data_IF_227445826494
#
_entry.id   IF_227445826494
#
_cell.length_a   1.000
_cell.length_b   1.000
_cell.length_c   1.000
_cell.angle_alpha   90.00
_cell.angle_beta   90.00
_cell.angle_gamma   90.00
#
_symmetry.space_group_name_H-M   'P 1'
#
loop_
_entity.id
_entity.type
_entity.pdbx_description
1 polymer ?
#
# COMPACT_ATOMS: atom_id res chain seq x y z
N UNK A 1 -4.69 -0.53 11.93
CA UNK A 1 -3.46 -0.06 12.37
C UNK A 1 -2.62 -1.31 13.00
N UNK A 2 -1.49 -1.24 13.16
CA UNK A 2 -1.01 -2.43 13.43
C UNK A 2 -0.47 -2.42 14.86
N UNK A 3 -0.35 -0.63 14.81
CA UNK A 3 0.72 -0.40 16.54
C UNK A 3 -0.55 -0.57 17.29
N UNK A 4 -1.64 0.24 17.40
CA UNK A 4 -2.89 0.16 18.30
C UNK A 4 -3.68 -1.15 18.32
N UNK A 5 -3.19 -2.24 17.63
CA UNK A 5 -3.57 -4.07 17.80
C UNK A 5 -2.41 -4.41 18.72
N UNK A 6 -1.61 -3.98 19.19
CA UNK A 6 -0.45 -4.15 20.38
C UNK A 6 -0.77 -3.10 21.81
N UNK A 7 -0.55 -1.89 21.45
CA UNK A 7 -0.87 -0.87 22.73
C UNK A 7 -2.33 0.01 21.90
N UNK A 8 -3.44 -0.74 22.62
CA UNK A 8 -4.72 0.11 22.47
C UNK A 8 -4.84 1.76 22.67
N UNK A 9 -4.23 1.47 23.61
CA UNK A 9 -3.94 3.26 24.12
C UNK A 9 -3.01 4.28 24.06
N UNK A 10 -2.18 3.63 22.34
CA UNK A 10 -1.27 5.02 21.75
C UNK A 10 -2.05 5.60 21.09
N UNK A 11 -1.55 6.87 21.84
CA UNK A 11 -1.34 8.13 21.35
C UNK A 11 -0.94 9.16 20.69
N UNK A 12 -1.08 10.00 19.55
CA UNK A 12 -0.50 10.82 18.51
C UNK A 12 1.08 10.82 18.78
N UNK A 13 1.67 11.32 19.58
CA UNK A 13 3.30 11.46 19.53
C UNK A 13 3.87 10.48 19.78
N UNK A 14 3.10 9.12 20.42
CA UNK A 14 3.77 7.58 20.80
C UNK A 14 3.50 6.57 19.65
N UNK A 15 2.81 7.12 18.64
CA UNK A 15 3.30 6.44 17.41
C UNK A 15 4.58 6.96 16.74
N UNK A 16 4.55 7.69 16.59
CA UNK A 16 6.21 8.21 16.33
C UNK A 16 7.46 7.72 16.94
N UNK A 17 7.24 7.56 18.68
CA UNK A 17 8.37 7.15 19.09
C UNK A 17 8.06 5.29 19.32
N UNK A 18 7.12 4.65 19.17
CA UNK A 18 6.78 3.41 19.54
C UNK A 18 6.71 2.56 20.49
N UNK A 19 7.38 1.50 20.75
CA UNK A 19 7.01 0.83 21.94
C UNK A 19 7.99 0.94 23.30
N UNK A 20 9.13 1.76 23.03
CA UNK A 20 10.04 1.76 24.11
C UNK A 20 10.13 3.51 24.72
N UNK A 21 8.51 4.34 23.94
CA UNK A 21 8.14 5.43 24.40
C UNK A 21 7.72 5.33 26.08
N UNK A 22 8.77 5.95 26.76
CA UNK A 22 8.34 6.50 28.71
C UNK A 22 9.89 5.02 29.03
N UNK A 23 10.64 4.63 28.40
CA UNK A 23 11.79 4.35 28.70
C UNK A 23 13.11 5.40 28.02
N UNK A 24 14.47 5.02 29.20
CA UNK A 24 15.67 5.81 28.67
C UNK A 24 15.78 5.22 27.28
N UNK A 25 16.22 4.18 27.37
CA UNK A 25 16.44 3.63 25.84
C UNK A 25 15.45 2.30 25.35
N UNK A 26 15.52 1.87 24.10
CA UNK A 26 14.73 0.56 23.40
C UNK A 26 15.38 -1.01 24.39
N UNK A 27 16.54 -0.58 24.76
CA UNK A 27 17.62 -1.84 25.53
C UNK A 27 16.69 -2.03 26.85
N UNK A 28 16.42 -0.90 27.59
CA UNK A 28 15.47 -1.12 29.25
C UNK A 28 14.41 -1.61 29.26
N UNK A 29 13.60 -1.14 28.30
CA UNK A 29 12.16 -1.66 27.84
C UNK A 29 12.11 -3.16 27.77
N UNK A 30 13.54 -3.82 26.63
CA UNK A 30 13.07 -5.23 26.17
C UNK A 30 13.24 -6.07 27.54
N UNK A 31 14.57 -5.99 28.46
CA UNK A 31 14.64 -6.24 29.86
C UNK A 31 13.77 -5.79 30.42
N UNK A 32 12.90 -5.47 30.75
CA UNK A 32 11.20 -4.96 32.06
C UNK A 32 10.30 -5.84 31.22
N UNK A 33 10.42 -5.82 29.93
CA UNK A 33 9.54 -6.59 28.87
C UNK A 33 9.59 -8.31 29.21
N UNK A 34 10.65 -8.66 29.25
CA UNK A 34 11.50 -9.82 29.25
C UNK A 34 11.59 -10.47 30.73
N UNK A 35 11.28 -9.61 31.94
CA UNK A 35 11.49 -9.45 33.51
C UNK A 35 12.61 -9.60 33.59
N UNK A 36 13.60 -9.48 33.14
CA UNK A 36 15.30 -9.51 33.38
C UNK A 36 15.59 -10.83 32.74
N UNK A 37 14.95 -11.82 32.26
CA UNK A 37 14.92 -13.30 32.28
C UNK A 37 15.88 -13.01 30.74
N UNK A 38 16.52 -14.20 30.77
CA UNK A 38 17.50 -14.55 29.40
C UNK A 38 16.71 -15.33 28.72
N UNK A 39 16.24 -15.04 27.62
CA UNK A 39 15.80 -15.85 26.85
C UNK A 39 16.18 -17.10 26.05
N UNK A 40 17.85 -17.43 26.37
CA UNK A 40 18.07 -18.80 25.94
C UNK A 40 18.27 -19.64 27.20
N UNK A 41 18.74 -19.23 28.58
CA UNK A 41 18.70 -20.07 29.67
C UNK A 41 17.42 -20.02 30.30
N UNK A 42 16.50 -19.07 30.51
CA UNK A 42 15.58 -19.05 31.49
C UNK A 42 15.64 -18.88 32.70
N UNK A 43 16.84 -17.94 32.78
CA UNK A 43 17.49 -17.41 34.27
C UNK A 43 17.53 -16.09 34.55
N UNK A 44 17.25 -15.49 35.91
CA UNK A 44 16.91 -13.95 36.09
C UNK A 44 18.43 -13.30 35.93
N UNK A 45 17.92 -12.21 36.55
CA UNK A 45 19.79 -11.07 36.63
C UNK A 45 20.60 -11.74 35.87
N UNK A 46 21.93 -11.23 36.35
CA UNK A 46 23.09 -11.07 35.97
C UNK A 46 23.33 -10.12 34.90
N UNK A 47 24.53 -10.12 34.04
CA UNK A 47 25.00 -9.15 32.84
C UNK A 47 24.09 -9.51 31.38
N UNK A 48 23.24 -8.44 31.58
CA UNK A 48 22.00 -8.68 30.26
C UNK A 48 22.73 -7.97 29.12
N UNK A 49 22.25 -8.35 27.84
CA UNK A 49 22.36 -7.79 26.56
C UNK A 49 21.07 -8.09 26.20
N UNK A 50 20.57 -7.47 24.49
CA UNK A 50 19.84 -7.23 23.59
C UNK A 50 20.70 -7.96 22.37
N UNK A 51 19.77 -9.18 22.23
CA UNK A 51 20.02 -10.27 21.14
C UNK A 51 19.01 -9.33 19.76
N UNK A 52 19.46 -9.37 18.38
CA UNK A 52 18.65 -9.25 17.16
C UNK A 52 17.88 -10.89 17.00
N UNK A 53 16.68 -11.03 17.05
CA UNK A 53 16.14 -12.13 16.54
C UNK A 53 16.12 -12.22 15.35
N UNK A 54 16.15 -11.52 14.01
CA UNK A 54 16.52 -11.42 12.70
C UNK A 54 18.14 -10.68 12.90
N UNK A 55 19.10 -11.37 12.79
CA UNK A 55 20.11 -10.24 12.44
C UNK A 55 20.03 -8.98 11.71
N UNK A 56 20.92 -8.35 12.04
CA UNK A 56 20.97 -6.90 11.54
C UNK A 56 21.24 -7.02 10.16
N UNK A 57 22.58 -7.82 9.26
CA UNK A 57 23.08 -7.73 7.89
C UNK A 57 22.11 -8.40 7.16
N UNK A 58 20.96 -9.70 8.04
CA UNK A 58 19.77 -9.95 7.39
C UNK A 58 18.72 -8.95 7.34
N UNK A 59 18.61 -8.01 7.93
CA UNK A 59 17.91 -6.42 7.75
C UNK A 59 16.75 -6.43 8.81
N UNK A 60 17.12 -6.89 10.26
CA UNK A 60 16.30 -7.21 11.35
C UNK A 60 16.15 -5.62 11.80
N UNK A 61 15.28 -5.05 11.99
CA UNK A 61 15.07 -3.80 12.82
C UNK A 61 15.70 -3.39 14.01
N UNK A 62 15.89 -2.58 14.95
CA UNK A 62 16.08 -2.27 16.14
C UNK A 62 14.96 -2.23 17.06
N UNK A 63 13.80 -2.20 16.58
CA UNK A 63 12.63 -2.36 17.18
C UNK A 63 13.08 -3.19 18.20
N UNK A 64 12.28 -3.08 19.73
CA UNK A 64 12.18 -4.10 20.52
C UNK A 64 11.10 -5.13 20.28
N UNK A 65 10.41 -5.51 19.16
CA UNK A 65 10.12 -6.77 18.59
C UNK A 65 10.97 -7.43 17.97
N UNK A 66 11.88 -6.94 17.81
CA UNK A 66 13.23 -7.76 17.25
C UNK A 66 14.30 -8.09 17.65
N UNK A 67 14.21 -7.29 19.36
CA UNK A 67 15.06 -7.48 20.22
C UNK A 67 14.42 -8.59 21.31
N UNK A 68 15.72 -9.22 22.33
CA UNK A 68 15.15 -9.99 23.23
C UNK A 68 16.79 -9.89 24.11
N UNK A 69 16.16 -10.25 25.46
CA UNK A 69 17.25 -10.40 26.71
C UNK A 69 18.01 -11.49 26.98
N UNK A 70 19.17 -11.75 26.89
CA UNK A 70 19.86 -12.49 26.53
C UNK A 70 21.18 -12.58 28.02
N UNK A 71 22.09 -12.95 28.62
CA UNK A 71 23.09 -13.01 29.25
C UNK A 71 24.03 -12.95 28.39
N UNK A 72 25.70 -11.97 28.49
CA UNK A 72 26.54 -11.76 27.78
C UNK A 72 26.82 -13.50 27.33
N UNK A 73 27.28 -14.19 28.72
CA UNK A 73 27.80 -15.39 27.93
C UNK A 73 27.29 -16.28 27.25
N UNK A 74 25.59 -16.34 27.31
CA UNK A 74 24.74 -17.01 26.74
C UNK A 74 25.03 -15.86 24.82
N UNK A 75 24.97 -15.06 24.80
CA UNK A 75 24.98 -14.40 23.64
C UNK A 75 26.04 -14.91 22.99
N UNK A 76 27.17 -14.77 23.75
CA UNK A 76 28.88 -14.95 23.10
C UNK A 76 28.64 -16.38 22.61
N UNK A 77 28.55 -17.73 23.40
CA UNK A 77 28.33 -18.66 23.28
C UNK A 77 27.11 -19.83 22.15
N UNK A 78 26.16 -18.58 22.15
CA UNK A 78 25.42 -18.47 20.46
C UNK A 78 26.18 -18.43 19.92
N UNK A 79 26.61 -17.23 19.50
CA UNK A 79 27.43 -16.82 18.50
C UNK A 79 28.86 -17.67 17.83
N UNK A 80 29.06 -18.13 18.46
CA UNK A 80 30.12 -19.67 19.04
C UNK A 80 29.44 -20.67 18.12
N UNK A 81 27.97 -20.87 17.95
CA UNK A 81 27.65 -22.26 17.70
C UNK A 81 27.74 -23.03 19.01
N UNK A 82 27.83 -22.59 20.04
CA UNK A 82 28.41 -23.74 21.43
C UNK A 82 26.85 -23.90 21.71
N UNK A 83 26.12 -22.77 21.84
CA UNK A 83 24.54 -23.17 22.39
C UNK A 83 23.66 -22.71 21.02
N UNK A 84 22.75 -24.18 20.48
CA UNK A 84 21.82 -23.87 19.52
C UNK A 84 20.42 -23.48 20.51
N UNK A 85 19.79 -22.24 19.95
CA UNK A 85 18.36 -21.78 20.46
C UNK A 85 17.46 -21.24 19.24
N UNK A 86 16.50 -21.21 19.25
CA UNK A 86 15.16 -20.82 18.34
C UNK A 86 14.74 -20.12 18.67
N UNK A 87 14.79 -18.01 18.45
CA UNK A 87 13.80 -17.75 18.55
C UNK A 87 12.47 -17.47 17.59
N UNK A 88 11.63 -17.41 18.38
CA UNK A 88 10.39 -16.88 17.50
C UNK A 88 10.49 -15.82 16.78
N UNK A 89 10.55 -15.77 15.35
CA UNK A 89 10.63 -14.82 14.15
C UNK A 89 9.55 -13.63 14.99
N UNK A 90 9.23 -12.34 14.80
CA UNK A 90 8.64 -11.56 15.00
C UNK A 90 7.98 -11.67 13.50
N UNK A 91 6.36 -10.90 13.73
CA UNK A 91 5.51 -10.48 12.68
C UNK A 91 6.20 -8.73 12.39
N UNK A 92 7.33 -8.88 10.93
CA UNK A 92 7.75 -7.50 10.86
C UNK A 92 6.52 -6.64 9.66
N UNK A 93 6.49 -5.54 10.23
CA UNK A 93 5.32 -4.84 9.07
C UNK A 93 6.41 -4.05 8.88
N UNK A 94 6.87 -4.00 7.79
CA UNK A 94 7.76 -2.77 7.05
C UNK A 94 6.82 -1.62 6.14
N UNK A 95 6.60 -0.73 6.40
CA UNK A 95 6.30 0.18 5.73
C UNK A 95 6.81 0.14 4.36
N UNK A 96 6.19 0.61 3.24
CA UNK A 96 7.37 0.67 2.11
C UNK A 96 8.17 1.56 2.10
N UNK A 97 9.50 1.48 1.81
CA UNK A 97 10.81 2.83 2.44
C UNK A 97 10.25 4.13 1.42
N UNK A 98 9.70 4.04 0.51
CA UNK A 98 9.15 4.86 -0.65
C UNK A 98 8.32 5.74 0.54
N UNK A 99 7.17 5.49 0.88
CA UNK A 99 5.83 6.45 1.88
C UNK A 99 6.83 7.12 3.06
N UNK A 100 7.53 6.15 3.54
CA UNK A 100 8.46 6.78 4.36
C UNK A 100 9.04 8.26 4.13
N UNK A 101 9.74 7.89 3.43
CA UNK A 101 10.66 8.83 2.86
C UNK A 101 9.94 10.40 2.19
N UNK A 102 8.98 9.80 1.64
CA UNK A 102 7.73 10.53 0.93
C UNK A 102 7.03 11.36 2.22
N UNK A 103 6.67 10.78 3.37
CA UNK A 103 5.94 11.21 4.18
C UNK A 103 6.79 12.04 5.25
N UNK A 104 8.14 12.17 5.57
CA UNK A 104 8.97 13.10 5.82
C UNK A 104 9.12 13.74 5.44
N UNK A 105 9.70 13.85 3.56
CA UNK A 105 9.78 15.34 3.33
C UNK A 105 8.72 16.05 3.26
N UNK A 106 7.42 15.40 2.82
CA UNK A 106 6.26 16.14 3.12
C UNK A 106 5.97 17.21 3.97
N UNK A 107 6.69 16.54 5.73
CA UNK A 107 5.88 16.83 6.55
C UNK A 107 6.94 18.39 7.32
N UNK A 108 8.24 18.06 6.69
CA UNK A 108 9.63 18.56 6.88
C UNK A 108 9.36 20.07 5.84
N UNK A 109 8.40 20.17 4.64
CA UNK A 109 8.11 21.05 3.85
C UNK A 109 6.72 22.04 3.87
N UNK A 110 5.97 21.59 4.46
CA UNK A 110 4.67 22.38 4.78
C UNK A 110 4.21 22.38 5.95
N UNK A 111 4.58 22.02 7.37
CA UNK A 111 4.58 22.27 8.30
C UNK A 111 3.24 21.63 9.17
N UNK A 112 3.27 20.53 8.61
CA UNK A 112 1.77 19.47 8.92
C UNK A 112 2.55 18.67 9.89
N UNK A 113 1.06 18.54 10.54
CA UNK A 113 0.81 16.73 11.31
C UNK A 113 0.36 15.42 10.82
N UNK A 114 1.08 14.46 11.32
CA UNK A 114 0.46 13.39 10.86
C UNK A 114 -0.87 12.64 11.38
N UNK A 115 -2.04 12.78 10.88
CA UNK A 115 -3.09 11.88 11.56
C UNK A 115 -3.10 10.56 10.89
N UNK A 116 -3.42 9.46 12.07
CA UNK A 116 -3.44 8.15 11.38
C UNK A 116 -5.02 7.05 11.10
N UNK A 117 -4.72 6.53 10.31
CA UNK A 117 -5.96 5.61 10.18
C UNK A 117 -6.51 4.94 11.36
N UNK A 118 -6.26 4.64 12.56
CA UNK A 118 -6.59 4.59 13.71
C UNK A 118 -7.80 5.87 14.84
N UNK A 119 -7.30 7.13 13.83
CA UNK A 119 -7.80 8.25 14.51
C UNK A 119 -9.25 8.21 13.41
N UNK A 120 -9.00 8.21 11.98
CA UNK A 120 -9.91 8.44 11.39
C UNK A 120 -11.25 7.52 11.23
N UNK A 121 -11.06 6.72 11.20
CA UNK A 121 -11.57 5.57 11.34
C UNK A 121 -12.68 5.10 11.99
N UNK A 122 -12.81 5.16 13.48
CA UNK A 122 -13.61 5.56 14.59
C UNK A 122 -14.24 7.33 14.39
N UNK A 123 -13.39 8.34 14.00
CA UNK A 123 -13.98 9.65 13.40
C UNK A 123 -15.08 9.49 12.47
N UNK A 124 -14.73 9.25 11.48
CA UNK A 124 -15.37 8.72 10.21
C UNK A 124 -16.85 8.39 10.55
N UNK A 125 -16.28 6.97 11.15
CA UNK A 125 -17.97 6.31 11.86
C UNK A 125 -19.00 7.22 13.18
N UNK A 126 -18.21 8.08 13.81
CA UNK A 126 -18.84 8.89 14.55
C UNK A 126 -19.80 9.82 13.94
N UNK A 127 -19.15 10.53 12.65
CA UNK A 127 -19.55 11.25 11.56
C UNK A 127 -20.90 10.95 10.81
N UNK A 128 -20.62 9.66 11.13
CA UNK A 128 -21.92 8.77 10.04
C UNK A 128 -21.46 9.04 8.55
N UNK A 129 -19.98 8.84 8.30
CA UNK A 129 -19.57 8.45 6.82
C UNK A 129 -19.30 7.14 6.44
N UNK A 130 -19.72 7.45 4.80
CA UNK A 130 -19.18 6.15 3.86
C UNK A 130 -17.62 6.09 3.94
N UNK A 131 -16.85 4.63 3.52
CA UNK A 131 -15.63 4.64 3.08
C UNK A 131 -15.13 5.36 2.09
N UNK A 132 -14.66 6.58 1.96
CA UNK A 132 -13.97 7.09 0.57
C UNK A 132 -12.92 8.48 1.04
N UNK A 133 -11.74 8.13 -0.06
CA UNK A 133 -10.58 8.94 0.94
C UNK A 133 -10.97 10.55 0.52
N UNK A 134 -12.44 10.92 0.15
CA UNK A 134 -12.53 12.48 0.73
C UNK A 134 -13.06 12.32 1.95
N UNK A 135 -13.96 10.95 2.75
CA UNK A 135 -14.81 11.27 3.68
C UNK A 135 -13.68 11.01 4.77
N UNK A 136 -12.59 10.30 4.47
CA UNK A 136 -11.03 10.25 4.90
C UNK A 136 -10.96 11.37 5.73
N UNK A 137 -10.69 12.25 4.41
CA UNK A 137 -9.85 13.41 4.48
C UNK A 137 -11.04 14.55 5.21
N UNK A 138 -12.50 14.41 5.03
CA UNK A 138 -13.03 15.15 5.90
C UNK A 138 -13.08 14.89 7.38
N UNK A 139 -13.25 13.94 7.83
CA UNK A 139 -12.50 13.02 8.98
C UNK A 139 -11.52 13.30 9.69
N UNK A 140 -10.08 13.78 8.89
CA UNK A 140 -8.97 14.19 9.34
C UNK A 140 -9.49 15.64 9.86
N UNK A 141 -10.21 16.62 9.32
CA UNK A 141 -10.56 18.26 9.75
C UNK A 141 -11.35 18.26 11.02
N UNK A 142 -11.34 16.89 11.47
CA UNK A 142 -12.43 17.19 13.01
C UNK A 142 -13.70 18.29 13.30
N UNK A 143 -14.32 18.03 12.06
CA UNK A 143 -15.72 18.84 11.70
C UNK A 143 -16.57 19.08 13.08
N UNK A 144 -16.93 20.51 13.18
CA UNK A 144 -18.23 20.03 13.50
C UNK A 144 -19.62 20.04 14.03
N UNK A 145 -19.73 20.39 12.34
CA UNK A 145 -21.32 20.05 10.86
C UNK A 145 -20.70 19.82 9.90
N UNK A 146 -21.61 18.92 9.37
CA UNK A 146 -21.22 18.18 8.27
C UNK A 146 -22.30 19.01 6.89
N UNK A 147 -21.70 19.67 6.56
CA UNK A 147 -23.19 19.67 5.14
C UNK A 147 -22.98 19.07 4.23
N UNK A 148 -23.87 18.60 2.98
CA UNK A 148 -23.82 18.26 1.91
C UNK A 148 -22.62 18.66 1.32
N UNK A 149 -21.67 16.97 0.94
CA UNK A 149 -20.37 17.14 0.18
C UNK A 149 -21.54 17.40 -1.32
N UNK A 150 -20.99 18.47 -2.18
CA UNK A 150 -21.01 18.74 -3.75
C UNK A 150 -20.10 18.02 -4.33
N UNK A 151 -20.62 16.92 -5.11
CA UNK A 151 -19.44 16.30 -5.94
C UNK A 151 -19.20 17.28 -6.86
N UNK A 152 -19.81 18.43 -7.44
CA UNK A 152 -19.13 19.33 -8.57
C UNK A 152 -18.25 19.60 -8.25
N UNK A 153 -17.25 19.49 -9.51
CA UNK A 153 -15.76 20.03 -9.10
C UNK A 153 -14.45 18.76 -8.70
N UNK A 154 -15.72 17.47 -8.76
CA UNK A 154 -14.62 16.41 -8.32
C UNK A 154 -14.01 15.56 -9.66
N UNK A 155 -12.46 15.99 -9.11
CA UNK A 155 -10.97 15.63 -10.37
C UNK A 155 -10.68 14.02 -10.09
N UNK A 156 -11.32 13.33 -10.88
CA UNK A 156 -10.74 11.76 -10.29
C UNK A 156 -9.74 11.52 -11.52
N UNK A 157 -9.00 11.36 -11.07
CA UNK A 157 -7.49 10.42 -11.43
C UNK A 157 -7.42 8.99 -11.26
N UNK A 158 -7.36 8.28 -12.79
CA UNK A 158 -6.99 7.04 -12.15
C UNK A 158 -6.45 6.57 -13.53
N UNK A 159 -4.99 5.94 -12.35
CA UNK A 159 -3.81 5.07 -13.38
C UNK A 159 -4.38 4.18 -13.60
N UNK A 160 -4.07 3.39 -14.76
CA UNK A 160 -4.06 2.57 -15.08
C UNK A 160 -3.04 1.45 -15.66
N UNK A 161 -2.62 0.19 -15.74
CA UNK A 161 -1.02 -0.71 -16.15
C UNK A 161 -0.87 -0.65 -17.38
N UNK A 162 -0.04 0.17 -18.32
CA UNK A 162 0.71 0.48 -19.42
C UNK A 162 1.16 -1.35 -19.82
N UNK A 163 1.99 -1.88 -18.79
CA UNK A 163 2.33 -3.56 -18.72
C UNK A 163 1.66 -4.21 -18.09
N UNK A 164 1.39 -5.54 -18.83
CA UNK A 164 0.59 -6.75 -17.90
C UNK A 164 1.47 -7.26 -17.38
N UNK A 165 1.46 -7.45 -16.20
CA UNK A 165 2.52 -7.93 -15.32
C UNK A 165 2.50 -9.44 -14.98
N UNK A 166 1.53 -10.00 -15.62
CA UNK A 166 1.77 -11.34 -16.37
C UNK A 166 2.62 -11.85 -18.14
N UNK A 167 3.08 -10.66 -18.19
CA UNK A 167 3.84 -10.53 -19.20
C UNK A 167 5.93 -10.79 -18.97
N UNK A 168 5.80 -10.08 -17.95
CA UNK A 168 6.93 -9.98 -17.29
C UNK A 168 7.23 -11.41 -16.03
N UNK A 169 7.89 -12.12 -16.26
CA UNK A 169 8.33 -13.48 -15.54
C UNK A 169 9.42 -13.41 -14.71
N UNK A 170 9.06 -13.24 -13.54
CA UNK A 170 10.09 -13.10 -12.46
C UNK A 170 10.84 -14.49 -12.22
N UNK A 171 9.55 -15.52 -12.56
CA UNK A 171 10.17 -17.30 -12.81
C UNK A 171 9.65 -17.63 -14.11
N UNK A 172 9.57 -18.37 -14.34
CA UNK A 172 9.88 -19.15 -15.32
C UNK A 172 8.36 -20.09 -15.24
N UNK A 173 7.33 -19.77 -16.05
CA UNK A 173 5.97 -20.44 -15.73
C UNK A 173 6.13 -22.24 -15.85
N UNK A 174 5.61 -23.07 -15.65
CA UNK A 174 5.57 -24.47 -15.10
C UNK A 174 5.92 -24.99 -16.76
N UNK A 175 6.52 -25.69 -17.01
CA UNK A 175 7.30 -26.44 -18.52
C UNK A 175 8.27 -25.16 -19.42
N UNK A 176 8.14 -24.35 -18.71
CA UNK A 176 9.38 -23.26 -19.94
C UNK A 176 11.01 -23.42 -19.24
N UNK A 177 11.98 -23.23 -19.50
CA UNK A 177 13.44 -23.14 -19.05
C UNK A 177 13.67 -21.81 -19.00
N UNK A 178 12.87 -20.87 -19.60
CA UNK A 178 13.54 -19.57 -19.29
C UNK A 178 12.19 -18.23 -19.16
N UNK A 179 12.35 -17.71 -18.32
CA UNK A 179 11.54 -16.68 -17.93
C UNK A 179 11.46 -15.52 -19.44
N UNK A 180 9.75 -14.91 -19.75
CA UNK A 180 9.44 -13.95 -20.14
C UNK A 180 10.23 -12.46 -19.24
N UNK A 181 11.69 -12.19 -19.70
CA UNK A 181 11.84 -10.67 -19.10
C UNK A 181 11.58 -9.90 -20.58
N UNK A 182 11.29 -10.23 -21.34
CA UNK A 182 11.54 -9.32 -22.82
C UNK A 182 10.26 -8.90 -23.14
N UNK A 183 9.17 -9.41 -22.13
CA UNK A 183 7.59 -9.08 -22.56
C UNK A 183 7.81 -9.59 -24.12
N UNK A 184 8.33 -10.59 -24.32
CA UNK A 184 7.93 -10.45 -26.25
C UNK A 184 6.61 -11.06 -25.96
N UNK A 185 5.81 -10.28 -26.87
CA UNK A 185 4.44 -10.03 -27.05
C UNK A 185 3.93 -11.18 -28.20
N UNK A 186 2.90 -12.33 -27.17
CA UNK A 186 1.88 -12.41 -27.86
C UNK A 186 1.10 -11.63 -28.54
N UNK A 187 0.49 -11.67 -29.94
CA UNK A 187 -0.35 -11.12 -30.91
C UNK A 187 -1.79 -10.56 -29.89
N UNK A 188 -1.85 -11.07 -29.20
CA UNK A 188 -3.03 -10.86 -28.24
C UNK A 188 -3.06 -9.61 -27.33
N UNK A 189 -2.52 -8.55 -27.27
CA UNK A 189 -2.75 -7.23 -26.90
C UNK A 189 -2.67 -6.35 -27.61
N UNK A 190 -3.41 -6.18 -28.37
CA UNK A 190 -3.45 -5.00 -29.27
C UNK A 190 -3.74 -3.38 -28.61
N UNK A 191 -2.58 -3.13 -28.51
CA UNK A 191 -2.38 -1.62 -27.58
C UNK A 191 -2.97 -0.66 -28.74
N UNK A 192 -3.16 0.00 -30.00
CA UNK A 192 -4.17 0.73 -30.52
C UNK A 192 -4.35 0.03 -32.07
N UNK A 193 -5.35 0.55 -32.47
CA UNK A 193 -6.35 0.33 -33.76
C UNK A 193 -6.61 1.67 -34.65
N UNK A 194 -6.09 1.87 -36.06
CA UNK A 194 -6.53 3.04 -36.51
C UNK A 194 -6.25 4.14 -35.98
N UNK A 195 -5.03 4.63 -35.45
CA UNK A 195 -4.34 5.38 -34.48
C UNK A 195 -5.64 6.02 -33.23
N UNK A 196 -5.88 4.90 -32.43
CA UNK A 196 -6.77 4.80 -31.10
C UNK A 196 -5.99 3.66 -30.37
N UNK A 197 -5.45 4.52 -29.05
CA UNK A 197 -5.05 3.76 -28.71
C UNK A 197 -5.50 3.31 -27.29
N UNK A 198 -5.19 2.18 -26.40
CA UNK A 198 -5.67 1.68 -24.85
C UNK A 198 -5.76 3.21 -24.32
N UNK A 199 -6.69 3.65 -23.42
CA UNK A 199 -6.65 4.47 -22.50
C UNK A 199 -7.36 6.02 -22.91
N UNK A 200 -7.62 5.67 -24.61
CA UNK A 200 -8.04 7.59 -25.15
C UNK A 200 -9.22 7.60 -24.74
N UNK A 201 -9.70 9.15 -24.13
CA UNK A 201 -10.61 9.22 -24.46
C UNK A 201 -11.73 9.58 -25.37
N UNK A 202 -12.72 9.11 -25.13
CA UNK A 202 -13.50 9.24 -26.21
C UNK A 202 -15.25 9.34 -25.86
N UNK A 203 -15.99 9.88 -26.78
CA UNK A 203 -17.12 10.14 -26.50
C UNK A 203 -17.88 8.88 -27.31
N UNK A 204 -18.85 8.23 -26.82
CA UNK A 204 -20.05 7.66 -27.25
C UNK A 204 -21.32 7.44 -26.82
N UNK A 205 -22.23 7.54 -27.79
CA UNK A 205 -23.90 7.52 -27.44
C UNK A 205 -24.29 9.02 -26.61
N UNK A 206 -23.34 9.84 -26.06
CA UNK A 206 -23.80 11.07 -25.82
C UNK A 206 -22.87 10.52 -23.84
N UNK A 207 -21.73 9.46 -24.23
CA UNK A 207 -21.04 9.45 -22.66
C UNK A 207 -19.70 9.15 -23.00
N UNK A 208 -18.93 10.05 -22.04
CA UNK A 208 -17.45 9.94 -21.89
C UNK A 208 -17.27 8.96 -21.66
N UNK A 209 -15.87 7.95 -21.59
CA UNK A 209 -15.08 6.95 -21.54
C UNK A 209 -14.07 7.06 -21.78
N UNK A 210 -13.20 5.49 -21.52
CA UNK A 210 -11.78 5.37 -22.08
C UNK A 210 -11.73 4.08 -22.88
N UNK A 211 -10.93 3.73 -23.70
CA UNK A 211 -10.68 2.74 -24.38
C UNK A 211 -9.86 1.86 -23.42
N UNK A 212 -11.06 0.32 -23.23
CA UNK A 212 -10.27 -0.60 -22.81
C UNK A 212 -9.60 -1.68 -23.51
N UNK A 213 -9.93 -1.63 -24.94
CA UNK A 213 -9.79 -3.42 -25.68
C UNK A 213 -9.76 -3.00 -27.35
N UNK A 214 -9.87 -3.60 -27.84
CA UNK A 214 -9.69 -4.17 -29.22
C UNK A 214 -10.67 -5.16 -29.58
N UNK A 215 -11.63 -5.18 -30.29
CA UNK A 215 -11.55 -6.96 -31.25
C UNK A 215 -12.10 -6.27 -32.54
N UNK A 216 -11.14 -6.56 -33.48
CA UNK A 216 -11.17 -5.62 -34.55
C UNK A 216 -10.94 -5.00 -34.87
N UNK A 217 -11.70 -3.89 -35.95
CA UNK A 217 -12.29 -2.63 -35.49
C UNK A 217 -13.21 -2.22 -35.01
N UNK A 218 -13.68 -3.25 -33.83
CA UNK A 218 -14.78 -2.47 -32.84
C UNK A 218 -13.74 -2.63 -31.81
N UNK A 219 -14.59 -1.21 -30.62
CA UNK A 219 -13.41 -0.74 -29.35
C UNK A 219 -14.16 -1.32 -28.43
N UNK A 220 -13.67 -1.55 -27.51
CA UNK A 220 -14.51 -1.53 -25.76
C UNK A 220 -14.41 0.05 -25.13
N UNK A 221 -15.22 0.34 -24.37
CA UNK A 221 -15.44 1.83 -23.80
C UNK A 221 -16.14 1.15 -22.37
N UNK A 222 -14.98 2.08 -21.54
CA UNK A 222 -15.54 2.15 -20.21
C UNK A 222 -15.75 3.31 -19.53
N UNK A 223 -16.74 3.74 -18.99
CA UNK A 223 -16.61 4.68 -17.73
C UNK A 223 -15.33 4.86 -17.09
N UNK A 224 -15.10 5.45 -16.05
CA UNK A 224 -14.41 5.90 -15.10
C UNK A 224 -14.62 4.56 -13.94
N UNK A 225 -15.78 4.24 -13.54
CA UNK A 225 -16.00 3.15 -12.80
C UNK A 225 -15.81 1.58 -13.29
N UNK A 226 -15.74 1.64 -14.68
CA UNK A 226 -15.38 0.45 -15.59
C UNK A 226 -16.63 -0.26 -15.56
N UNK A 227 -17.99 0.35 -15.55
CA UNK A 227 -19.31 -0.18 -16.55
C UNK A 227 -18.83 0.33 -18.53
N UNK A 228 -19.46 -0.55 -19.13
CA UNK A 228 -19.47 -0.29 -20.08
C UNK A 228 -20.36 0.39 -20.63
N UNK A 229 -19.76 0.73 -21.67
CA UNK A 229 -20.73 1.93 -22.71
C UNK A 229 -20.79 1.29 -23.90
N UNK A 230 -21.97 0.69 -23.94
CA UNK A 230 -22.49 -0.19 -25.26
C UNK A 230 -23.88 0.63 -25.56
N UNK A 231 -23.99 0.12 -26.54
CA UNK A 231 -25.50 0.34 -27.40
C UNK A 231 -26.38 -0.30 -26.34
N UNK A 232 -27.67 0.60 -26.27
CA UNK A 232 -28.73 -0.35 -25.34
C UNK A 232 -29.21 -0.96 -25.65
N UNK A 233 -29.74 -1.55 -26.83
CA UNK A 233 -30.60 -1.89 -28.17
C UNK A 233 -29.59 -3.23 -28.79
N UNK A 234 -28.33 -3.38 -27.90
CA UNK A 234 -27.54 -4.63 -28.79
C UNK A 234 -27.10 -5.52 -26.88
N UNK A 235 -27.15 -6.17 -27.08
CA UNK A 235 -25.84 -7.58 -25.94
C UNK A 235 -24.98 -7.32 -25.82
N UNK A 236 -23.79 -6.54 -27.11
CA UNK A 236 -22.73 -7.22 -26.80
C UNK A 236 -22.01 -5.10 -26.57
N UNK A 237 -20.61 -5.99 -25.90
CA UNK A 237 -19.55 -4.55 -25.37
C UNK A 237 -19.37 -3.94 -26.42
N UNK A 238 -19.15 -4.24 -27.57
CA UNK A 238 -18.04 -3.66 -28.36
C UNK A 238 -18.67 -2.11 -28.92
N UNK A 239 -18.19 -1.11 -29.38
CA UNK A 239 -18.46 0.06 -30.15
C UNK A 239 -18.34 -0.17 -31.35
N UNK A 240 -18.51 0.30 -32.69
CA UNK A 240 -17.58 0.79 -33.63
C UNK A 240 -17.24 2.27 -33.71
N UNK A 241 -15.57 2.16 -34.13
CA UNK A 241 -14.82 3.03 -33.95
C UNK A 241 -15.89 4.06 -34.82
N UNK A 242 -16.81 4.16 -35.68
CA UNK A 242 -17.48 5.48 -36.54
C UNK A 242 -17.99 5.51 -35.85
N UNK A 243 -18.87 5.43 -34.59
CA UNK A 243 -20.06 5.22 -33.41
C UNK A 243 -19.32 6.15 -32.48
N UNK A 244 -17.89 6.54 -32.45
CA UNK A 244 -17.10 7.50 -31.04
C UNK A 244 -16.18 8.59 -31.77
N UNK A 245 -16.52 9.80 -30.92
CA UNK A 245 -15.86 10.94 -31.26
C UNK A 245 -14.71 10.61 -30.13
N UNK A 246 -13.15 11.07 -30.82
CA UNK A 246 -12.09 10.77 -30.10
C UNK A 246 -12.34 12.78 -29.66
N UNK A 247 -11.45 12.39 -28.08
CA UNK A 247 -11.61 13.97 -27.57
C UNK A 247 -9.53 14.25 -27.25
N UNK A 248 -9.35 12.93 -26.71
CA UNK A 248 -7.81 13.29 -26.44
C UNK A 248 -7.16 11.45 -26.08
N UNK A 249 -5.71 11.66 -26.34
CA UNK A 249 -5.07 10.97 -25.88
C UNK A 249 -4.40 10.79 -24.47
N UNK A 250 -4.84 10.03 -23.63
CA UNK A 250 -4.79 10.09 -22.41
C UNK A 250 -3.33 9.40 -21.73
N UNK A 251 -2.96 8.02 -22.05
CA UNK A 251 -1.49 7.41 -22.23
C UNK A 251 -1.82 6.29 -21.18
N UNK A 252 -2.00 6.65 -19.79
CA UNK A 252 -1.87 5.36 -18.68
C UNK A 252 -2.43 6.16 -17.91
N UNK A 253 -3.65 7.39 -18.03
CA UNK A 253 -4.34 8.14 -17.01
C UNK A 253 -5.45 8.53 -17.77
N UNK A 254 -6.76 8.21 -16.40
CA UNK A 254 -7.61 8.75 -16.77
C UNK A 254 -8.36 9.77 -16.00
N UNK A 255 -8.67 10.82 -16.57
CA UNK A 255 -9.18 11.70 -16.36
C UNK A 255 -10.54 12.54 -16.23
N UNK A 256 -11.16 12.49 -15.24
CA UNK A 256 -12.49 12.73 -15.55
C UNK A 256 -13.09 14.25 -14.44
N UNK A 257 -13.12 15.23 -14.70
CA UNK A 257 -14.34 15.84 -14.06
C UNK A 257 -15.54 15.83 -14.29
N UNK A 258 -16.01 16.02 -12.80
CA UNK A 258 -17.33 15.74 -12.38
C UNK A 258 -18.18 17.09 -12.54
N UNK A 259 -18.62 18.01 -13.28
CA UNK A 259 -19.48 18.98 -14.00
C UNK A 259 -21.01 18.90 -12.95
#
# INVERSE_FOLDING_TARGET
>A
DAQKLKKPDIQGIEYQQGNAFGFWNTRYYVFVRDNYTCQICKKKGGILHTHHIIERCNGGSDMADNLVTVHEECHEKFHQGKIKHRFQKPKQYKETAFMNILRLQIMNRLDCEITYGSYTTPKRKELGLSKTHVNDAIAITNPTQIQEYDQSGEFRIKQFRKKKRSLHESTARKGRKTKNTNAKRNQKKTPYVDGVYLGDKVKVFGQVGFVTGFTGKMVYVQDIHGQYIQNPAKSYKQVKMSDMEHIHHSNNWQFLQIS
#
